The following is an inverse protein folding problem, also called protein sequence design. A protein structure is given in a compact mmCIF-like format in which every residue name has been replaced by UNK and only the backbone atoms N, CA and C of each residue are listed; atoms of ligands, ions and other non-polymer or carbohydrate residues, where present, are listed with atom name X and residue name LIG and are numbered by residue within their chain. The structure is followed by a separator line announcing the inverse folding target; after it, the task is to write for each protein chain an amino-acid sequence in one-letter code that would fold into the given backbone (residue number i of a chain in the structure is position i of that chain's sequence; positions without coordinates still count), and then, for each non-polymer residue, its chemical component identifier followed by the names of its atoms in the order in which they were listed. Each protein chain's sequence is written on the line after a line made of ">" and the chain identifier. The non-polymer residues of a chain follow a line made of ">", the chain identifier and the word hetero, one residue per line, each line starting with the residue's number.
data_IF_787639135137
#
_entry.id   IF_787639135137
#
_cell.length_a   1.000
_cell.length_b   1.000
_cell.length_c   1.000
_cell.angle_alpha   90.00
_cell.angle_beta   90.00
_cell.angle_gamma   90.00
#
_symmetry.space_group_name_H-M   'P 1'
#
loop_
_entity.id
_entity.type
_entity.pdbx_description
1 polymer ?
#
# COMPACT_ATOMS: atom_id res chain seq x y z
N UNK A 1 20.69 -14.36 2.09
CA UNK A 1 19.35 -13.16 2.87
C UNK A 1 20.55 -11.84 2.69
N UNK A 2 22.32 -11.78 2.93
CA UNK A 2 22.79 -10.35 2.60
C UNK A 2 22.50 -9.47 1.45
N UNK A 3 22.17 -10.37 0.73
CA UNK A 3 21.52 -9.27 -0.71
C UNK A 3 19.75 -8.68 -0.48
N UNK A 4 19.19 -9.52 0.05
CA UNK A 4 17.83 -8.92 0.60
C UNK A 4 18.22 -8.10 1.18
N UNK A 5 18.69 -7.13 1.98
CA UNK A 5 18.85 -6.16 3.44
C UNK A 5 18.33 -5.31 2.86
N UNK A 6 19.10 -4.73 1.84
CA UNK A 6 19.58 -3.39 0.90
C UNK A 6 17.95 -3.19 0.75
N UNK A 7 17.55 -4.16 0.20
CA UNK A 7 16.39 -3.78 -0.83
C UNK A 7 14.82 -3.86 0.52
N UNK A 8 14.97 -4.71 1.74
CA UNK A 8 14.08 -4.60 2.90
C UNK A 8 14.04 -3.41 3.71
N UNK A 9 15.52 -2.74 3.89
CA UNK A 9 15.41 -1.51 4.35
C UNK A 9 15.39 -0.02 2.97
N UNK A 10 15.22 -0.50 2.00
CA UNK A 10 14.78 0.30 1.27
C UNK A 10 13.31 0.45 1.17
N UNK A 11 12.89 -0.72 1.09
CA UNK A 11 11.04 -1.17 1.36
C UNK A 11 10.81 -0.20 2.78
N UNK A 12 11.24 -0.54 3.42
CA UNK A 12 10.91 0.04 4.72
C UNK A 12 10.80 1.38 4.88
N UNK A 13 12.22 1.76 4.34
CA UNK A 13 12.33 3.01 4.41
C UNK A 13 11.01 4.33 3.66
N UNK A 14 10.84 3.96 2.47
CA UNK A 14 9.92 4.56 1.42
C UNK A 14 8.85 4.02 2.16
N UNK A 15 8.26 2.95 2.51
CA UNK A 15 7.16 3.04 3.00
C UNK A 15 6.71 3.56 4.43
N UNK A 16 7.83 3.61 5.08
CA UNK A 16 7.50 4.65 6.27
C UNK A 16 7.71 6.02 5.63
N UNK A 17 8.01 6.96 5.16
CA UNK A 17 8.18 8.06 4.57
C UNK A 17 7.39 8.11 4.04
N UNK A 18 6.55 7.38 2.89
CA UNK A 18 5.15 7.35 2.35
C UNK A 18 3.70 7.79 3.29
N UNK A 19 3.66 6.82 4.17
CA UNK A 19 3.12 6.79 4.96
C UNK A 19 2.93 8.10 6.26
N UNK A 20 4.21 8.63 6.38
CA UNK A 20 4.12 9.78 7.30
C UNK A 20 3.92 11.11 6.20
N UNK A 21 4.22 10.82 5.06
CA UNK A 21 3.67 12.25 4.50
C UNK A 21 2.31 12.27 3.68
N UNK A 22 1.97 11.32 3.88
CA UNK A 22 0.43 11.31 3.36
C UNK A 22 -0.43 11.36 4.82
N UNK A 23 -0.29 11.07 6.24
CA UNK A 23 -0.61 11.18 7.31
C UNK A 23 -0.86 13.02 7.28
N UNK A 24 0.42 13.50 6.90
CA UNK A 24 0.85 14.95 7.16
C UNK A 24 0.13 15.85 6.10
N UNK A 25 0.05 15.34 4.95
CA UNK A 25 -0.31 15.93 3.75
C UNK A 25 -1.65 15.28 2.99
N UNK A 26 -2.14 14.21 3.12
CA UNK A 26 -3.06 13.39 2.33
C UNK A 26 -2.44 12.79 0.78
N UNK A 27 -1.40 13.42 0.17
CA UNK A 27 -0.24 12.91 -1.06
C UNK A 27 0.27 12.07 -0.94
N UNK A 28 0.53 11.01 -1.76
CA UNK A 28 1.40 10.00 -2.31
C UNK A 28 2.09 10.70 -3.61
N UNK A 29 3.30 11.12 -3.28
CA UNK A 29 3.56 11.75 -4.52
C UNK A 29 5.08 10.35 -4.96
N UNK A 30 4.60 10.44 -6.67
CA UNK A 30 4.99 9.93 -7.43
C UNK A 30 6.36 9.55 -7.59
N UNK A 31 7.66 10.71 -7.33
CA UNK A 31 8.41 10.35 -6.89
C UNK A 31 9.35 9.52 -5.80
N UNK A 32 8.08 8.83 -4.97
CA UNK A 32 8.98 7.91 -3.70
C UNK A 32 8.20 6.55 -4.47
N UNK A 33 6.56 6.42 -4.76
CA UNK A 33 5.90 5.71 -5.10
C UNK A 33 6.64 4.45 -6.30
N UNK A 34 6.92 5.45 -7.26
CA UNK A 34 7.78 4.57 -8.17
C UNK A 34 8.92 3.81 -8.11
N UNK A 35 9.61 4.66 -7.19
CA UNK A 35 10.90 3.92 -6.96
C UNK A 35 10.82 2.90 -6.02
N UNK A 36 9.68 2.71 -5.58
CA UNK A 36 9.32 1.63 -4.21
C UNK A 36 8.89 0.33 -5.34
N UNK A 37 7.77 0.78 -6.46
CA UNK A 37 7.73 -0.32 -7.24
C UNK A 37 8.45 -0.78 -8.01
N UNK A 38 9.49 -0.31 -8.56
CA UNK A 38 10.55 -0.75 -9.44
C UNK A 38 11.30 -1.69 -8.39
N UNK A 39 11.73 -1.03 -7.09
CA UNK A 39 12.32 -2.08 -5.92
C UNK A 39 12.00 -3.41 -5.77
N UNK A 40 10.72 -2.78 -5.87
CA UNK A 40 9.93 -4.49 -5.07
C UNK A 40 10.44 -5.60 -7.13
N UNK A 41 10.07 -5.10 -7.78
CA UNK A 41 10.34 -5.84 -9.02
C UNK A 41 11.92 -6.23 -8.83
N UNK A 42 13.34 -5.68 -8.81
CA UNK A 42 14.34 -5.34 -8.85
C UNK A 42 14.72 -6.58 -7.90
N UNK A 43 13.86 -6.51 -6.50
CA UNK A 43 13.97 -7.10 -5.35
C UNK A 43 14.08 -8.81 -5.65
N UNK A 44 12.40 -8.90 -6.53
CA UNK A 44 12.63 -10.24 -7.04
C UNK A 44 13.43 -10.84 -8.21
N UNK A 45 13.70 -9.84 -9.22
CA UNK A 45 14.47 -10.15 -9.92
C UNK A 45 16.17 -10.71 -9.89
N UNK A 46 16.37 -10.59 -8.74
CA UNK A 46 17.86 -10.67 -8.14
C UNK A 46 17.96 -11.54 -7.16
N UNK A 47 16.48 -11.74 -6.09
CA UNK A 47 17.12 -12.63 -5.11
C UNK A 47 15.73 -13.25 -5.05
N UNK A 48 14.83 -13.51 -5.49
CA UNK A 48 13.56 -14.37 -6.17
C UNK A 48 13.39 -14.30 -7.33
N UNK A 49 13.98 -14.91 -8.52
CA UNK A 49 13.62 -14.48 -9.97
C UNK A 49 12.02 -15.44 -10.17
N UNK A 50 12.34 -16.67 -9.61
CA UNK A 50 10.86 -17.67 -9.50
C UNK A 50 9.57 -17.08 -9.51
N UNK A 51 9.56 -16.12 -8.37
CA UNK A 51 8.41 -15.51 -7.88
C UNK A 51 8.56 -13.55 -8.93
N UNK A 52 9.17 -13.25 -9.61
CA UNK A 52 8.86 -12.16 -10.42
C UNK A 52 7.47 -11.85 -11.44
N UNK A 53 6.94 -13.47 -11.45
CA UNK A 53 5.52 -13.16 -12.45
C UNK A 53 4.52 -12.92 -11.57
N UNK A 54 4.72 -13.49 -10.53
CA UNK A 54 3.44 -13.40 -9.45
C UNK A 54 3.93 -11.80 -8.81
N UNK A 55 4.57 -11.04 -8.36
CA UNK A 55 4.99 -9.77 -8.36
C UNK A 55 5.07 -8.67 -9.08
N UNK A 56 5.10 -8.97 -10.88
CA UNK A 56 4.21 -8.32 -11.96
C UNK A 56 2.98 -8.25 -11.87
N UNK A 57 2.39 -9.54 -11.60
CA UNK A 57 0.67 -9.60 -11.40
C UNK A 57 -0.08 -8.79 -10.46
N UNK A 58 0.79 -8.99 -9.24
CA UNK A 58 0.39 -7.71 -7.97
C UNK A 58 0.66 -6.68 -8.26
N UNK A 59 1.35 -6.41 -9.28
CA UNK A 59 1.35 -4.90 -9.28
C UNK A 59 0.03 -4.42 -10.18
N UNK A 60 -0.14 -5.09 -11.34
CA UNK A 60 -1.14 -4.87 -11.68
C UNK A 60 -2.09 -5.67 -11.72
N UNK A 61 -2.74 -6.51 -10.60
CA UNK A 61 -4.10 -6.57 -9.58
C UNK A 61 -3.78 -5.36 -8.81
N UNK A 62 -3.00 -4.96 -8.17
CA UNK A 62 -2.47 -3.58 -6.98
C UNK A 62 -3.55 -2.23 -7.70
N UNK A 63 -2.36 -1.92 -8.79
CA UNK A 63 -2.95 -1.14 -9.79
C UNK A 63 -4.33 -1.07 -10.29
N UNK A 64 -4.96 -2.14 -10.65
CA UNK A 64 -5.72 -2.48 -11.59
C UNK A 64 -6.92 -2.55 -10.65
N UNK A 65 -6.98 -2.85 -9.63
CA UNK A 65 -8.14 -3.37 -8.84
C UNK A 65 -8.49 -2.17 -7.81
N UNK A 66 -7.33 -1.27 -7.49
CA UNK A 66 -7.71 0.25 -6.82
C UNK A 66 -8.04 1.10 -8.13
N UNK A 67 -7.82 1.10 -9.12
CA UNK A 67 -8.35 2.19 -10.20
C UNK A 67 -10.10 1.95 -10.56
N UNK A 68 -9.94 0.81 -10.41
CA UNK A 68 -11.58 -0.19 -10.69
C UNK A 68 -12.64 0.96 -10.02
N UNK A 69 -11.99 0.35 -8.76
CA UNK A 69 -12.61 0.51 -7.70
C UNK A 69 -12.67 2.79 -7.47
N UNK A 70 -11.56 3.26 -8.19
CA UNK A 70 -11.23 4.93 -8.02
C UNK A 70 -12.35 5.40 -9.21
N UNK A 71 -12.57 4.97 -10.30
CA UNK A 71 -12.82 4.87 -11.55
C UNK A 71 -14.60 4.66 -11.46
N UNK A 72 -14.70 3.59 -10.99
CA UNK A 72 -16.04 3.30 -10.64
C UNK A 72 -17.02 4.22 -9.70
N UNK A 73 -16.42 4.75 -8.76
CA UNK A 73 -16.48 5.73 -7.80
C UNK A 73 -16.87 7.15 -8.50
N UNK A 74 -15.84 7.71 -9.06
CA UNK A 74 -15.85 8.99 -9.56
C UNK A 74 -16.87 9.25 -10.39
N UNK A 75 -17.24 7.71 -11.52
CA UNK A 75 -18.09 7.75 -12.26
C UNK A 75 -19.56 8.16 -11.92
N UNK A 76 -19.90 7.39 -10.77
CA UNK A 76 -20.91 7.11 -10.57
C UNK A 76 -21.52 8.42 -9.19
N UNK A 77 -20.25 8.70 -8.74
CA UNK A 77 -20.45 10.14 -7.52
C UNK A 77 -19.94 11.55 -8.26
N UNK A 78 -19.25 11.78 -8.86
CA UNK A 78 -18.37 12.71 -9.52
C UNK A 78 -17.41 13.43 -8.55
N UNK A 79 -17.28 12.74 -7.62
CA UNK A 79 -16.22 12.65 -6.34
C UNK A 79 -15.02 11.85 -6.30
N UNK A 80 -13.83 12.49 -5.53
CA UNK A 80 -12.85 11.55 -5.27
C UNK A 80 -13.35 10.78 -4.13
N UNK A 81 -13.45 9.51 -4.09
CA UNK A 81 -13.51 8.94 -3.18
C UNK A 81 -12.35 7.84 -2.33
N UNK A 82 -11.54 7.44 -2.92
CA UNK A 82 -10.30 6.94 -2.18
C UNK A 82 -9.10 8.53 -3.06
N UNK A 83 -8.33 8.52 -2.53
CA UNK A 83 -6.80 9.18 -3.36
C UNK A 83 -6.29 8.22 -4.29
N UNK A 84 -5.67 9.01 -5.93
CA UNK A 84 -5.19 8.08 -6.35
C UNK A 84 -3.66 7.90 -6.58
N UNK A 85 -3.22 8.59 -5.16
CA UNK A 85 -1.73 8.05 -4.79
C UNK A 85 -2.19 6.50 -3.98
N UNK A 86 -3.06 6.09 -3.22
CA UNK A 86 -3.29 5.01 -2.59
C UNK A 86 -3.33 3.84 -3.83
N UNK A 87 -4.01 4.16 -5.11
CA UNK A 87 -3.45 3.12 -5.95
C UNK A 87 -2.43 3.18 -6.39
N UNK A 88 -1.79 3.98 -7.06
CA UNK A 88 -0.18 3.38 -6.88
C UNK A 88 0.59 2.82 -6.12
N UNK A 89 0.34 3.55 -4.58
CA UNK A 89 0.61 2.93 -3.66
C UNK A 89 0.48 1.35 -3.08
N UNK A 90 -0.25 1.20 -3.43
CA UNK A 90 -1.17 -0.40 -3.78
C UNK A 90 -0.30 -0.95 -4.45
N UNK A 91 -0.31 -0.52 -6.02
CA UNK A 91 0.67 -0.82 -7.16
C UNK A 91 1.70 -1.32 -6.12
N UNK A 92 2.61 -0.49 -5.90
CA UNK A 92 4.00 -0.27 -5.43
C UNK A 92 4.02 -1.86 -4.72
N UNK A 93 3.25 -1.76 -3.57
CA UNK A 93 3.08 -3.06 -2.59
C UNK A 93 3.36 -4.39 -3.47
N UNK A 94 1.79 -4.57 -3.82
CA UNK A 94 1.65 -5.81 -4.63
C UNK A 94 2.86 -5.82 -5.68
N UNK A 95 4.12 -5.34 -6.00
CA UNK A 95 5.32 -5.15 -6.55
C UNK A 95 6.30 -6.36 -5.47
N UNK A 96 6.34 -6.20 -4.27
CA UNK A 96 7.01 -6.00 -3.25
C UNK A 96 6.41 -7.69 -2.13
N UNK A 97 4.80 -7.93 -2.46
CA UNK A 97 4.19 -8.84 -1.49
C UNK A 97 3.76 -9.92 -2.72
N UNK A 98 3.30 -9.51 -4.03
CA UNK A 98 2.85 -10.41 -4.80
C UNK A 98 1.54 -9.84 -5.01
N UNK A 99 0.61 -10.96 -5.74
CA UNK A 99 -0.71 -10.79 -6.16
C UNK A 99 -1.04 -11.31 -4.69
N UNK A 100 -1.04 -12.73 -4.30
CA UNK A 100 -1.56 -13.72 -3.48
C UNK A 100 -1.98 -13.23 -2.18
N UNK A 101 -0.62 -11.98 -1.73
CA UNK A 101 -1.00 -11.28 -0.38
C UNK A 101 -1.74 -10.18 -0.47
N UNK A 102 -2.43 -9.62 -1.40
CA UNK A 102 -2.79 -8.34 -1.69
C UNK A 102 -4.57 -8.20 -0.73
N UNK A 103 -5.34 -9.07 -1.79
CA UNK A 103 -6.71 -9.18 -0.52
C UNK A 103 -6.56 -9.27 1.00
N UNK A 104 -5.60 -10.12 1.46
CA UNK A 104 -5.26 -9.67 2.73
C UNK A 104 -4.33 -8.56 3.31
N UNK A 105 -3.95 -7.43 2.39
CA UNK A 105 -3.62 -6.19 2.78
C UNK A 105 -4.29 -5.18 2.38
N UNK A 106 -5.38 -5.38 1.88
CA UNK A 106 -6.23 -4.33 1.49
C UNK A 106 -7.34 -4.99 2.79
N UNK A 107 -7.67 -6.21 3.18
CA UNK A 107 -8.53 -6.16 4.01
C UNK A 107 -8.29 -5.72 5.72
N UNK A 108 -6.30 -6.09 6.28
CA UNK A 108 -6.18 -5.91 7.19
C UNK A 108 -6.03 -4.00 7.22
N UNK A 109 -5.73 -3.16 6.04
CA UNK A 109 -5.36 -1.83 6.10
C UNK A 109 -6.84 -0.94 6.34
N UNK A 110 -7.87 -1.87 5.13
CA UNK A 110 -9.08 -1.30 6.03
C UNK A 110 -9.76 -1.76 6.91
N UNK A 111 -9.48 -2.98 8.06
CA UNK A 111 -9.92 -2.83 9.18
C UNK A 111 -9.31 -1.88 9.78
N UNK A 112 -7.57 -1.44 9.70
CA UNK A 112 -7.35 -0.62 10.81
C UNK A 112 -7.88 0.50 10.37
N UNK A 113 -8.15 0.94 9.44
CA UNK A 113 -8.56 2.28 8.80
C UNK A 113 -9.89 2.65 9.01
N UNK A 114 -11.13 1.42 9.23
CA UNK A 114 -12.30 1.56 9.85
C UNK A 114 -12.18 2.22 11.57
N UNK A 115 -11.11 1.05 12.27
CA UNK A 115 -11.26 1.29 13.47
C UNK A 115 -10.10 2.43 13.79
N UNK A 116 -9.18 2.80 13.12
CA UNK A 116 -8.47 4.60 13.50
C UNK A 116 -9.90 5.32 13.10
N UNK A 117 -11.16 5.20 12.24
CA UNK A 117 -12.05 6.23 11.69
C UNK A 117 -13.02 6.16 13.38
N UNK A 118 -13.02 4.82 13.69
CA UNK A 118 -14.20 5.26 14.63
C UNK A 118 -13.59 5.54 16.14
N UNK A 119 -12.36 5.05 15.85
CA UNK A 119 -11.69 6.11 17.24
C UNK A 119 -11.55 7.49 17.38
N UNK A 120 -11.35 7.98 16.09
CA UNK A 120 -11.51 9.93 15.82
C UNK A 120 -12.56 10.02 15.85
N UNK A 121 -13.54 9.45 15.29
CA UNK A 121 -15.08 9.99 15.77
C UNK A 121 -15.79 9.68 17.05
N UNK A 122 -15.11 8.73 18.21
CA UNK A 122 -15.07 9.33 19.64
C UNK A 122 -14.18 10.19 20.36
N UNK A 123 -13.42 10.67 19.78
CA UNK A 123 -12.29 11.56 20.01
C UNK A 123 -12.59 12.79 19.85
N UNK A 124 -12.88 13.13 18.55
CA UNK A 124 -13.44 14.21 17.66
C UNK A 124 -14.77 14.87 17.37
N UNK A 125 -15.57 13.71 17.60
CA UNK A 125 -16.52 14.00 17.25
C UNK A 125 -17.24 14.21 16.07
N UNK A 126 -17.77 15.14 15.38
CA UNK A 126 -18.27 14.99 13.89
C UNK A 126 -17.00 15.97 13.26
N UNK A 127 -16.12 16.23 13.42
CA UNK A 127 -15.10 16.70 12.97
C UNK A 127 -14.45 16.07 12.38
N UNK A 128 -13.72 14.65 12.93
CA UNK A 128 -14.10 13.32 11.78
C UNK A 128 -14.53 13.17 10.92
N UNK A 129 -15.79 13.79 10.39
CA UNK A 129 -16.14 13.65 8.94
C UNK A 129 -15.78 14.41 8.07
N UNK A 130 -14.94 15.79 8.34
CA UNK A 130 -14.97 16.70 7.47
C UNK A 130 -13.44 16.43 6.97
N UNK A 131 -12.69 15.63 7.43
CA UNK A 131 -11.27 15.58 7.68
C UNK A 131 -11.59 14.47 6.74
N UNK A 132 -11.05 13.79 5.32
CA UNK A 132 -10.77 12.70 4.53
C UNK A 132 -9.39 12.24 5.19
N UNK A 133 -9.75 10.86 5.65
CA UNK A 133 -9.22 9.93 6.43
C UNK A 133 -7.86 9.93 5.63
N UNK A 134 -6.82 9.87 5.71
CA UNK A 134 -5.40 9.38 4.20
C UNK A 134 -5.47 7.72 4.87
N UNK A 135 -5.74 6.87 3.65
CA UNK A 135 -5.52 5.52 3.49
C UNK A 135 -4.15 4.75 3.40
N UNK A 136 -3.00 5.70 2.92
CA UNK A 136 -1.62 5.32 2.60
C UNK A 136 -0.84 4.97 4.30
N UNK A 137 -1.12 5.63 5.00
CA UNK A 137 -0.46 4.75 6.47
C UNK A 137 -1.18 3.34 7.10
N UNK A 138 -2.32 3.66 6.84
CA UNK A 138 -2.87 2.26 7.04
C UNK A 138 -2.57 1.23 5.97
N UNK A 139 -2.39 1.28 4.39
CA UNK A 139 -1.87 0.54 3.68
C UNK A 139 -0.43 0.10 4.02
N UNK A 140 0.35 1.30 4.74
CA UNK A 140 1.74 0.98 5.18
C UNK A 140 1.99 -0.11 6.58
N UNK A 141 1.30 0.66 7.64
CA UNK A 141 0.96 -0.72 8.69
C UNK A 141 0.87 -2.09 7.81
N UNK A 142 -0.45 -2.23 6.86
CA UNK A 142 -0.79 -3.75 6.75
C UNK A 142 0.75 -4.16 5.63
N UNK A 143 1.24 -3.68 5.21
CA UNK A 143 2.55 -3.93 4.46
C UNK A 143 3.33 -4.31 5.14
N UNK A 144 3.85 -3.83 6.74
CA UNK A 144 4.54 -4.55 7.16
C UNK A 144 4.48 -5.68 7.80
N UNK A 145 3.03 -6.09 8.22
CA UNK A 145 2.24 -7.39 8.84
C UNK A 145 2.44 -8.07 8.02
N UNK A 146 1.71 -7.94 7.30
CA UNK A 146 2.01 -8.81 5.87
C UNK A 146 3.40 -9.12 4.88
N UNK A 147 4.59 -8.50 4.99
CA UNK A 147 5.44 -8.63 4.70
C UNK A 147 6.57 -9.68 4.99
N UNK A 148 6.56 -9.75 6.79
CA UNK A 148 6.86 -10.73 7.63
C UNK A 148 6.66 -12.42 6.40
N UNK A 149 5.55 -12.57 6.45
CA UNK A 149 5.08 -13.74 5.19
C UNK A 149 5.43 -14.06 4.30
N UNK A 150 5.73 -12.59 3.10
CA UNK A 150 6.42 -12.94 2.23
C UNK A 150 7.90 -13.19 1.95
N UNK A 151 8.83 -12.39 2.85
CA UNK A 151 10.42 -12.28 3.09
C UNK A 151 10.73 -13.30 3.85
N UNK A 152 10.28 -14.52 4.89
CA UNK A 152 10.28 -15.17 5.44
C UNK A 152 9.15 -16.26 5.56
N UNK A 153 9.01 -17.14 4.85
CA UNK A 153 8.37 -18.14 4.13
C UNK A 153 8.28 -19.48 5.09
N UNK A 154 9.14 -19.50 6.21
CA UNK A 154 9.70 -20.74 6.99
C UNK A 154 9.24 -20.93 8.41
N UNK A 155 8.62 -19.63 8.84
CA UNK A 155 7.82 -19.68 10.32
C UNK A 155 6.99 -20.51 10.36
#
# INVERSE_FOLDING_TARGET
>A
MFVALPFLIFYASFSLLLGIYDARTGLLPDRFTCPLLWGGLLYHQICLPERLPDALWGAIAGYGGFALIYWGYRLRYQKEGLGYGDVKYLAALGAWHCWETLPLLVFLAAMLACGGFGVALLVRGKSALINPLPFGPWLAVAGFITGWKVFFPDG
#
